data_IF_248465448174
#
_entry.id   IF_248465448174
#
_cell.length_a   1.000
_cell.length_b   1.000
_cell.length_c   1.000
_cell.angle_alpha   90.00
_cell.angle_beta   90.00
_cell.angle_gamma   90.00
#
_symmetry.space_group_name_H-M   'P 1'
#
loop_
_entity.id
_entity.type
_entity.pdbx_description
1 polymer ?
2 non-polymer ?
3 non-polymer ?
4 water ?
#
# COMPACT_ATOMS: atom_id res chain seq x y z
N UNK A 2 0.23 3.65 -14.40
CA UNK A 2 0.63 2.23 -14.50
C UNK A 2 0.33 1.49 -13.20
N UNK A 3 -0.69 1.92 -12.47
CA UNK A 3 -1.00 1.30 -11.16
C UNK A 3 -1.40 -0.15 -11.31
N UNK A 4 -0.95 -0.96 -10.36
CA UNK A 4 -1.31 -2.37 -10.32
C UNK A 4 -2.82 -2.52 -10.33
N UNK A 5 -3.30 -3.55 -11.03
CA UNK A 5 -4.74 -3.78 -11.08
C UNK A 5 -5.04 -5.22 -10.79
N UNK A 6 -6.22 -5.44 -10.22
CA UNK A 6 -6.77 -6.78 -9.95
C UNK A 6 -8.14 -6.79 -10.61
N UNK A 7 -8.35 -7.75 -11.52
CA UNK A 7 -9.60 -7.87 -12.27
C UNK A 7 -10.05 -9.33 -12.31
N UNK A 8 -11.26 -9.54 -12.79
CA UNK A 8 -11.81 -10.87 -12.98
C UNK A 8 -12.57 -10.93 -14.27
N UNK A 9 -12.36 -11.98 -15.06
CA UNK A 9 -13.20 -12.16 -16.25
C UNK A 9 -14.66 -12.37 -15.88
N UNK A 10 -14.92 -12.82 -14.66
CA UNK A 10 -16.27 -13.17 -14.25
C UNK A 10 -17.10 -12.00 -13.78
N UNK A 11 -16.51 -10.87 -13.41
CA UNK A 11 -17.30 -9.71 -13.00
C UNK A 11 -16.41 -8.49 -13.00
N UNK A 12 -17.00 -7.37 -13.41
CA UNK A 12 -16.33 -6.09 -13.35
C UNK A 12 -16.54 -5.47 -11.98
N UNK A 13 -15.74 -4.45 -11.67
CA UNK A 13 -15.79 -3.83 -10.35
C UNK A 13 -17.20 -3.40 -9.99
N UNK A 14 -17.66 -3.84 -8.82
CA UNK A 14 -18.95 -3.45 -8.30
C UNK A 14 -20.14 -4.23 -8.86
N UNK A 15 -19.87 -5.21 -9.71
CA UNK A 15 -20.93 -5.99 -10.36
C UNK A 15 -21.16 -7.33 -9.63
N UNK A 16 -22.28 -7.99 -9.93
CA UNK A 16 -22.54 -9.25 -9.22
C UNK A 16 -21.59 -10.36 -9.59
N UNK A 17 -21.10 -11.05 -8.56
CA UNK A 17 -20.32 -12.27 -8.70
C UNK A 17 -21.25 -13.41 -9.16
N UNK A 18 -20.91 -14.11 -10.24
CA UNK A 18 -21.80 -15.19 -10.68
C UNK A 18 -22.03 -16.27 -9.62
N UNK A 19 -23.20 -16.87 -9.73
CA UNK A 19 -23.70 -17.91 -8.83
C UNK A 19 -22.72 -19.04 -8.55
N UNK A 20 -21.94 -19.43 -9.54
CA UNK A 20 -21.07 -20.59 -9.38
C UNK A 20 -19.97 -20.37 -8.34
N UNK A 21 -19.64 -19.12 -8.05
CA UNK A 21 -18.60 -18.80 -7.06
C UNK A 21 -19.14 -18.59 -5.64
N UNK A 22 -20.47 -18.75 -5.50
CA UNK A 22 -21.16 -18.59 -4.23
C UNK A 22 -21.57 -19.94 -3.68
N UNK A 23 -22.13 -19.94 -2.47
CA UNK A 23 -22.64 -21.18 -1.91
C UNK A 23 -23.82 -21.75 -2.70
N UNK A 24 -24.47 -20.92 -3.52
CA UNK A 24 -25.61 -21.39 -4.30
C UNK A 24 -25.20 -22.20 -5.51
N UNK A 25 -23.92 -22.21 -5.84
CA UNK A 25 -23.37 -23.11 -6.85
C UNK A 25 -22.27 -23.98 -6.29
N UNK A 26 -21.34 -24.39 -7.14
CA UNK A 26 -20.25 -25.25 -6.70
C UNK A 26 -19.34 -24.56 -5.67
N UNK A 27 -19.28 -23.24 -5.71
CA UNK A 27 -18.58 -22.47 -4.69
C UNK A 27 -17.08 -22.38 -4.89
N UNK A 28 -16.63 -22.46 -6.13
CA UNK A 28 -15.19 -22.36 -6.39
C UNK A 28 -14.74 -20.91 -6.38
N UNK A 29 -13.44 -20.70 -6.22
CA UNK A 29 -12.90 -19.37 -6.28
C UNK A 29 -13.04 -18.76 -7.67
N UNK A 30 -13.27 -17.46 -7.73
CA UNK A 30 -13.46 -16.83 -9.04
C UNK A 30 -12.11 -16.64 -9.73
N UNK A 31 -12.12 -16.57 -11.06
CA UNK A 31 -10.89 -16.23 -11.78
C UNK A 31 -10.44 -14.81 -11.43
N UNK A 32 -9.13 -14.61 -11.31
CA UNK A 32 -8.53 -13.31 -11.00
C UNK A 32 -7.30 -13.10 -11.85
N UNK A 33 -7.07 -11.85 -12.25
CA UNK A 33 -5.88 -11.47 -13.00
C UNK A 33 -5.21 -10.28 -12.35
N UNK A 34 -3.90 -10.32 -12.31
CA UNK A 34 -3.04 -9.27 -11.77
C UNK A 34 -2.30 -8.60 -12.91
N UNK A 35 -2.30 -7.28 -12.95
CA UNK A 35 -1.58 -6.55 -14.00
C UNK A 35 -0.74 -5.44 -13.38
N UNK A 36 0.38 -5.14 -14.04
CA UNK A 36 1.27 -4.05 -13.67
C UNK A 36 1.78 -4.17 -12.23
N UNK A 37 2.11 -5.40 -11.87
CA UNK A 37 2.80 -5.64 -10.62
C UNK A 37 4.20 -5.04 -10.72
N UNK A 38 4.62 -4.24 -9.73
CA UNK A 38 5.94 -3.60 -9.85
C UNK A 38 7.06 -4.62 -9.98
N UNK A 39 8.08 -4.26 -10.75
CA UNK A 39 9.25 -5.12 -10.98
C UNK A 39 9.91 -5.57 -9.69
N UNK A 40 9.89 -4.71 -8.69
CA UNK A 40 10.55 -4.94 -7.41
C UNK A 40 9.81 -5.96 -6.54
N UNK A 41 8.61 -6.36 -6.94
CA UNK A 41 7.86 -7.31 -6.13
C UNK A 41 8.51 -8.69 -6.10
N UNK A 42 8.59 -9.26 -4.90
CA UNK A 42 9.03 -10.65 -4.73
C UNK A 42 7.89 -11.62 -4.44
N UNK A 43 6.73 -11.10 -4.05
CA UNK A 43 5.56 -11.94 -3.81
C UNK A 43 4.27 -11.10 -3.91
N UNK A 44 3.15 -11.80 -4.05
CA UNK A 44 1.82 -11.22 -3.98
C UNK A 44 1.03 -11.86 -2.85
N UNK A 45 0.10 -11.07 -2.34
CA UNK A 45 -0.85 -11.46 -1.30
C UNK A 45 -2.26 -11.12 -1.76
N UNK A 46 -3.21 -12.01 -1.46
CA UNK A 46 -4.60 -11.75 -1.70
C UNK A 46 -5.37 -11.91 -0.40
N UNK A 47 -6.20 -10.91 -0.07
CA UNK A 47 -7.11 -10.98 1.08
C UNK A 47 -8.48 -10.63 0.56
N UNK A 48 -9.46 -11.51 0.80
CA UNK A 48 -10.82 -11.30 0.33
C UNK A 48 -11.72 -11.26 1.54
N UNK A 49 -12.55 -10.25 1.67
CA UNK A 49 -13.36 -10.11 2.86
C UNK A 49 -14.67 -9.41 2.59
N UNK A 50 -15.61 -9.62 3.51
CA UNK A 50 -16.98 -9.14 3.41
C UNK A 50 -17.25 -8.22 4.61
N UNK A 51 -17.30 -6.90 4.40
CA UNK A 51 -17.59 -5.99 5.52
C UNK A 51 -19.08 -5.84 5.77
N UNK A 52 -19.91 -6.58 5.05
CA UNK A 52 -21.36 -6.48 5.13
C UNK A 52 -21.93 -7.72 5.85
N UNK A 53 -21.08 -8.52 6.48
CA UNK A 53 -21.53 -9.66 7.26
C UNK A 53 -22.49 -9.16 8.35
N UNK A 54 -23.60 -9.88 8.59
CA UNK A 54 -24.54 -9.41 9.62
C UNK A 54 -23.81 -9.30 10.98
N UNK A 55 -23.87 -8.12 11.60
CA UNK A 55 -23.12 -7.95 12.84
C UNK A 55 -23.62 -8.81 13.98
N UNK A 56 -24.84 -9.35 13.87
CA UNK A 56 -25.33 -10.32 14.85
C UNK A 56 -24.60 -11.65 14.77
N UNK A 57 -23.95 -11.91 13.63
CA UNK A 57 -23.21 -13.13 13.41
C UNK A 57 -21.73 -12.88 13.70
N UNK A 58 -21.21 -11.73 13.30
CA UNK A 58 -19.80 -11.38 13.48
C UNK A 58 -19.71 -9.95 14.00
N UNK A 59 -19.40 -9.80 15.28
CA UNK A 59 -19.42 -8.52 15.97
C UNK A 59 -18.54 -7.46 15.32
N UNK A 60 -17.37 -7.85 14.84
CA UNK A 60 -16.43 -6.88 14.26
C UNK A 60 -16.79 -6.49 12.83
N UNK A 61 -17.85 -7.07 12.32
CA UNK A 61 -18.38 -6.64 11.05
C UNK A 61 -17.54 -6.97 9.83
N UNK A 62 -16.64 -7.93 9.94
CA UNK A 62 -15.77 -8.26 8.80
C UNK A 62 -15.51 -9.77 8.75
N UNK A 63 -15.92 -10.43 7.67
CA UNK A 63 -15.71 -11.86 7.52
C UNK A 63 -14.68 -12.11 6.41
N UNK A 64 -13.60 -12.80 6.73
CA UNK A 64 -12.54 -13.11 5.76
C UNK A 64 -12.83 -14.38 4.99
N UNK A 65 -12.97 -14.24 3.68
CA UNK A 65 -13.30 -15.36 2.82
C UNK A 65 -12.10 -16.09 2.21
N UNK A 66 -10.94 -15.43 2.09
CA UNK A 66 -9.79 -16.06 1.44
C UNK A 66 -8.54 -15.29 1.83
N UNK A 67 -7.50 -16.04 2.16
CA UNK A 67 -6.16 -15.54 2.48
C UNK A 67 -5.17 -16.33 1.62
N UNK A 68 -4.43 -15.66 0.73
CA UNK A 68 -3.34 -16.33 0.00
C UNK A 68 -2.11 -15.45 0.11
N UNK A 69 -0.95 -16.02 0.41
CA UNK A 69 0.26 -15.23 0.37
C UNK A 69 1.39 -16.03 -0.26
N UNK A 70 2.48 -15.33 -0.54
CA UNK A 70 3.61 -15.91 -1.25
C UNK A 70 3.22 -16.42 -2.62
N UNK A 71 2.23 -15.79 -3.24
CA UNK A 71 2.02 -15.97 -4.68
C UNK A 71 3.23 -15.44 -5.45
N UNK A 72 3.58 -16.10 -6.55
CA UNK A 72 4.61 -15.56 -7.41
C UNK A 72 4.19 -14.18 -7.92
N UNK A 73 5.11 -13.21 -7.98
CA UNK A 73 4.74 -11.90 -8.51
C UNK A 73 4.47 -11.91 -10.00
N UNK A 74 4.84 -12.98 -10.70
CA UNK A 74 4.51 -13.12 -12.12
C UNK A 74 3.40 -14.15 -12.35
N UNK A 75 2.63 -14.46 -11.31
CA UNK A 75 1.58 -15.48 -11.42
C UNK A 75 0.57 -15.14 -12.49
N UNK A 76 0.38 -13.84 -12.69
CA UNK A 76 -0.45 -13.26 -13.76
C UNK A 76 -1.93 -13.40 -13.48
N UNK A 77 -2.34 -14.62 -13.16
CA UNK A 77 -3.73 -14.93 -12.97
C UNK A 77 -3.92 -16.21 -12.19
N UNK A 78 -5.14 -16.43 -11.76
CA UNK A 78 -5.58 -17.63 -11.07
C UNK A 78 -6.86 -18.02 -11.79
N UNK A 79 -6.91 -19.21 -12.34
CA UNK A 79 -8.12 -19.69 -12.99
C UNK A 79 -9.18 -19.98 -11.95
N UNK A 80 -10.43 -20.06 -12.39
CA UNK A 80 -11.51 -20.39 -11.44
C UNK A 80 -11.20 -21.71 -10.74
N UNK A 81 -11.38 -21.75 -9.43
CA UNK A 81 -11.14 -22.98 -8.68
C UNK A 81 -9.73 -23.54 -8.81
N UNK A 82 -8.78 -22.68 -9.11
CA UNK A 82 -7.41 -23.14 -9.41
C UNK A 82 -6.77 -23.85 -8.24
N UNK A 83 -5.95 -24.86 -8.54
CA UNK A 83 -4.95 -25.32 -7.57
C UNK A 83 -3.99 -24.15 -7.35
N UNK A 84 -3.74 -23.85 -6.09
CA UNK A 84 -2.99 -22.68 -5.68
C UNK A 84 -1.55 -23.06 -5.34
N UNK A 85 -0.57 -22.48 -6.03
CA UNK A 85 0.85 -22.72 -5.78
C UNK A 85 1.38 -21.53 -5.02
N UNK A 86 0.95 -21.49 -3.76
CA UNK A 86 1.19 -20.40 -2.83
C UNK A 86 0.72 -20.91 -1.47
N UNK A 87 0.73 -20.07 -0.46
CA UNK A 87 0.31 -20.49 0.86
C UNK A 87 -1.10 -19.97 1.10
N UNK A 88 -2.00 -20.84 1.50
CA UNK A 88 -3.33 -20.39 1.87
C UNK A 88 -3.43 -20.28 3.37
N UNK A 89 -4.08 -19.23 3.83
CA UNK A 89 -4.30 -19.02 5.26
C UNK A 89 -5.72 -19.32 5.67
N UNK A 90 -6.04 -18.95 6.92
CA UNK A 90 -7.33 -19.24 7.51
C UNK A 90 -8.37 -18.20 7.21
N UNK A 91 -9.54 -18.64 6.80
CA UNK A 91 -10.69 -17.77 6.67
C UNK A 91 -11.42 -17.68 8.01
N UNK A 92 -12.46 -16.86 8.09
CA UNK A 92 -13.11 -16.63 9.38
C UNK A 92 -13.96 -17.82 9.82
N UNK A 93 -14.28 -18.69 8.87
CA UNK A 93 -14.94 -19.97 9.21
C UNK A 93 -13.99 -20.92 9.93
N UNK A 94 -12.70 -20.60 9.97
CA UNK A 94 -11.71 -21.42 10.62
C UNK A 94 -11.03 -22.48 9.77
N UNK A 95 -11.23 -22.40 8.46
CA UNK A 95 -10.66 -23.35 7.51
C UNK A 95 -9.69 -22.68 6.57
N UNK A 96 -8.84 -23.48 5.97
CA UNK A 96 -7.88 -23.02 4.99
C UNK A 96 -8.62 -22.83 3.66
N UNK A 97 -8.26 -21.77 2.94
CA UNK A 97 -8.73 -21.61 1.58
C UNK A 97 -10.02 -20.82 1.44
N UNK A 98 -10.61 -20.93 0.27
CA UNK A 98 -11.71 -20.07 -0.12
C UNK A 98 -13.02 -20.53 0.46
N UNK A 99 -13.75 -19.57 1.01
CA UNK A 99 -15.10 -19.71 1.52
C UNK A 99 -15.99 -18.88 0.60
N UNK A 100 -17.01 -19.48 -0.04
CA UNK A 100 -17.80 -18.67 -0.96
C UNK A 100 -18.77 -17.70 -0.28
N UNK A 101 -19.11 -16.61 -0.95
CA UNK A 101 -20.25 -15.79 -0.53
C UNK A 101 -21.48 -16.62 -0.26
N UNK A 102 -22.17 -16.34 0.84
CA UNK A 102 -23.42 -16.99 1.16
C UNK A 102 -24.23 -16.04 2.04
N UNK A 103 -24.52 -14.83 1.54
CA UNK A 103 -25.12 -13.81 2.40
C UNK A 103 -26.59 -14.15 2.72
N UNK A 104 -26.97 -14.16 3.99
CA UNK A 104 -28.33 -14.59 4.31
C UNK A 104 -29.37 -13.48 4.25
N UNK A 105 -28.92 -12.25 4.39
CA UNK A 105 -29.82 -11.15 4.82
C UNK A 105 -30.03 -10.04 3.81
N UNK A 106 -29.15 -9.92 2.84
CA UNK A 106 -29.07 -8.75 1.98
C UNK A 106 -27.98 -8.97 0.95
N UNK A 107 -27.90 -8.08 -0.02
CA UNK A 107 -26.73 -7.96 -0.90
C UNK A 107 -25.51 -7.59 -0.05
N UNK A 108 -24.39 -8.29 -0.26
CA UNK A 108 -23.12 -7.92 0.35
C UNK A 108 -22.10 -7.58 -0.74
N UNK A 109 -21.13 -6.77 -0.32
CA UNK A 109 -19.95 -6.45 -1.11
C UNK A 109 -18.79 -7.31 -0.64
N UNK A 110 -18.08 -7.91 -1.59
CA UNK A 110 -16.90 -8.70 -1.32
C UNK A 110 -15.71 -8.00 -1.92
N UNK A 111 -14.80 -7.58 -1.06
CA UNK A 111 -13.59 -6.89 -1.48
C UNK A 111 -12.41 -7.84 -1.59
N UNK A 112 -11.73 -7.75 -2.71
CA UNK A 112 -10.53 -8.51 -3.03
C UNK A 112 -9.37 -7.54 -3.06
N UNK A 113 -8.44 -7.68 -2.13
CA UNK A 113 -7.28 -6.80 -2.06
C UNK A 113 -6.05 -7.59 -2.43
N UNK A 114 -5.30 -7.07 -3.40
CA UNK A 114 -4.02 -7.64 -3.79
C UNK A 114 -2.91 -6.71 -3.30
N UNK A 115 -1.86 -7.30 -2.76
CA UNK A 115 -0.71 -6.55 -2.27
C UNK A 115 0.55 -7.15 -2.90
N UNK A 116 1.39 -6.28 -3.48
CA UNK A 116 2.73 -6.68 -3.88
C UNK A 116 3.69 -6.37 -2.75
N UNK A 117 4.56 -7.32 -2.41
CA UNK A 117 5.56 -7.16 -1.34
C UNK A 117 6.95 -7.20 -1.92
N UNK A 118 7.89 -6.55 -1.22
CA UNK A 118 9.28 -6.55 -1.61
C UNK A 118 10.05 -7.69 -0.97
N UNK A 119 9.33 -8.68 -0.44
CA UNK A 119 9.92 -9.79 0.31
C UNK A 119 9.04 -11.04 0.19
N UNK A 120 9.66 -12.22 0.32
CA UNK A 120 8.95 -13.46 0.46
C UNK A 120 8.79 -13.69 1.97
N UNK A 121 7.57 -13.97 2.42
CA UNK A 121 7.33 -14.19 3.85
C UNK A 121 7.65 -15.63 4.23
N UNK A 122 7.76 -15.90 5.52
CA UNK A 122 8.00 -17.26 5.97
C UNK A 122 6.82 -18.17 5.63
N UNK A 123 7.13 -19.40 5.26
CA UNK A 123 6.18 -20.46 4.93
C UNK A 123 5.60 -20.98 6.24
N UNK A 124 4.32 -20.69 6.56
CA UNK A 124 3.75 -21.08 7.83
C UNK A 124 2.34 -21.63 7.66
N UNK A 125 1.90 -22.40 8.65
CA UNK A 125 0.58 -23.00 8.64
C UNK A 125 -0.38 -22.17 9.48
N UNK A 126 -1.64 -22.16 9.10
CA UNK A 126 -2.70 -21.57 9.89
C UNK A 126 -2.60 -20.06 10.05
N UNK A 127 -2.13 -19.39 9.03
CA UNK A 127 -1.85 -17.96 9.11
C UNK A 127 -3.17 -17.21 9.06
N UNK A 128 -3.39 -16.34 10.03
CA UNK A 128 -4.57 -15.49 10.04
C UNK A 128 -4.29 -14.15 9.36
N UNK A 129 -5.36 -13.44 9.00
CA UNK A 129 -5.23 -12.11 8.43
C UNK A 129 -4.40 -11.22 9.32
N UNK A 130 -4.67 -11.25 10.61
CA UNK A 130 -3.97 -10.34 11.51
C UNK A 130 -2.46 -10.60 11.50
N UNK A 131 -2.05 -11.87 11.56
CA UNK A 131 -0.62 -12.23 11.54
C UNK A 131 0.01 -11.82 10.22
N UNK A 132 -0.70 -12.04 9.12
CA UNK A 132 -0.23 -11.72 7.80
C UNK A 132 -0.01 -10.22 7.66
N UNK A 133 -0.98 -9.41 8.06
CA UNK A 133 -0.86 -7.97 7.94
C UNK A 133 0.25 -7.43 8.82
N UNK A 134 0.41 -7.98 10.01
CA UNK A 134 1.47 -7.53 10.90
C UNK A 134 2.82 -7.76 10.24
N UNK A 135 3.00 -8.87 9.53
CA UNK A 135 4.28 -9.16 8.86
C UNK A 135 4.45 -8.31 7.60
N UNK A 136 3.34 -7.96 6.94
CA UNK A 136 3.43 -7.20 5.68
C UNK A 136 3.84 -5.74 5.91
N UNK A 137 3.56 -5.15 7.08
CA UNK A 137 3.83 -3.74 7.32
C UNK A 137 5.33 -3.51 7.10
N UNK A 138 5.67 -2.50 6.29
CA UNK A 138 7.05 -2.22 5.95
C UNK A 138 7.51 -2.87 4.66
N UNK A 139 6.66 -3.70 4.05
CA UNK A 139 7.02 -4.46 2.86
C UNK A 139 6.08 -4.30 1.69
N UNK A 140 4.95 -3.61 1.87
CA UNK A 140 3.99 -3.44 0.80
C UNK A 140 4.51 -2.39 -0.16
N UNK A 141 4.54 -2.71 -1.45
CA UNK A 141 4.96 -1.74 -2.46
C UNK A 141 3.87 -1.45 -3.49
N UNK A 142 2.76 -2.18 -3.49
CA UNK A 142 1.60 -1.79 -4.27
C UNK A 142 0.38 -2.48 -3.75
N UNK A 143 -0.79 -1.88 -4.02
CA UNK A 143 -2.08 -2.41 -3.61
C UNK A 143 -3.06 -2.23 -4.76
N UNK A 144 -3.92 -3.22 -4.94
CA UNK A 144 -5.01 -3.10 -5.90
C UNK A 144 -6.26 -3.70 -5.31
N UNK A 145 -7.42 -3.20 -5.76
CA UNK A 145 -8.71 -3.59 -5.21
C UNK A 145 -9.68 -3.98 -6.31
N UNK A 146 -10.39 -5.07 -6.10
CA UNK A 146 -11.52 -5.46 -6.91
C UNK A 146 -12.68 -5.70 -5.94
N UNK A 147 -13.91 -5.38 -6.34
CA UNK A 147 -15.08 -5.69 -5.52
C UNK A 147 -16.14 -6.29 -6.41
N UNK A 148 -16.85 -7.29 -5.87
CA UNK A 148 -18.05 -7.77 -6.53
C UNK A 148 -19.10 -8.01 -5.46
N UNK A 149 -20.37 -8.05 -5.86
CA UNK A 149 -21.47 -8.23 -4.93
C UNK A 149 -22.09 -9.62 -5.04
N UNK A 150 -22.81 -10.04 -4.02
CA UNK A 150 -23.64 -11.22 -4.12
C UNK A 150 -24.90 -10.98 -3.32
N UNK A 151 -26.02 -11.44 -3.87
CA UNK A 151 -27.32 -11.37 -3.22
C UNK A 151 -28.08 -12.62 -3.59
N UNK A 152 -28.58 -13.35 -2.62
CA UNK A 152 -29.44 -14.48 -2.94
C UNK A 152 -30.78 -13.97 -3.51
N UNK B 1 -8.13 -0.71 1.41
CA UNK B 1 -7.33 -1.93 1.69
C UNK B 1 -7.18 -2.06 3.19
N UNK B 2 -6.46 -3.09 3.61
CA UNK B 2 -6.22 -3.39 5.00
C UNK B 2 -5.01 -2.71 5.58
N UNK B 3 -4.29 -1.92 4.78
CA UNK B 3 -3.04 -1.33 5.23
C UNK B 3 -2.88 0.04 4.63
N UNK B 4 -2.26 0.94 5.36
CA UNK B 4 -2.06 2.31 4.92
C UNK B 4 -1.31 2.31 3.60
N UNK B 5 -1.69 3.24 2.72
CA UNK B 5 -1.09 3.40 1.41
C UNK B 5 -0.53 4.79 1.24
N UNK B 6 0.54 4.88 0.47
CA UNK B 6 1.09 6.13 0.00
C UNK B 6 1.30 5.96 -1.49
N UNK B 7 0.59 6.77 -2.27
CA UNK B 7 0.63 6.68 -3.72
C UNK B 7 0.74 8.07 -4.32
N UNK B 8 0.96 8.12 -5.63
CA UNK B 8 1.00 9.35 -6.36
C UNK B 8 0.29 9.18 -7.68
N UNK B 9 -0.55 10.15 -8.03
CA UNK B 9 -1.18 10.17 -9.34
C UNK B 9 -0.15 10.36 -10.46
N UNK B 10 1.05 10.82 -10.10
CA UNK B 10 2.07 11.17 -11.07
C UNK B 10 2.95 10.00 -11.47
N UNK B 11 3.04 8.94 -10.65
CA UNK B 11 3.89 7.81 -10.98
C UNK B 11 3.56 6.64 -10.08
N UNK B 12 3.71 5.44 -10.63
CA UNK B 12 3.54 4.21 -9.90
C UNK B 12 4.88 3.72 -9.35
N UNK B 13 4.83 2.74 -8.46
CA UNK B 13 6.02 2.26 -7.78
C UNK B 13 7.11 1.83 -8.76
N UNK B 14 8.28 2.43 -8.61
CA UNK B 14 9.45 2.06 -9.40
C UNK B 14 9.47 2.70 -10.77
N UNK B 15 8.52 3.56 -11.09
CA UNK B 15 8.46 4.20 -12.41
C UNK B 15 9.04 5.61 -12.33
N UNK B 16 9.30 6.21 -13.50
CA UNK B 16 9.92 7.54 -13.50
C UNK B 16 9.01 8.63 -12.94
N UNK B 17 9.56 9.46 -12.07
CA UNK B 17 8.91 10.68 -11.62
C UNK B 17 8.93 11.69 -12.76
N UNK B 18 7.78 12.31 -13.10
CA UNK B 18 7.79 13.29 -14.19
C UNK B 18 8.77 14.43 -13.99
N UNK B 19 9.25 14.93 -15.12
CA UNK B 19 10.26 15.97 -15.18
C UNK B 19 9.89 17.21 -14.35
N UNK B 20 8.61 17.53 -14.33
CA UNK B 20 8.08 18.70 -13.64
C UNK B 20 8.54 18.78 -12.15
N UNK B 21 8.74 17.62 -11.53
CA UNK B 21 9.06 17.57 -10.09
C UNK B 21 10.56 17.48 -9.84
N UNK B 22 11.36 17.54 -10.92
CA UNK B 22 12.79 17.49 -10.84
C UNK B 22 13.41 18.87 -11.07
N UNK B 23 14.72 18.96 -10.97
CA UNK B 23 15.41 20.19 -11.26
C UNK B 23 15.32 20.53 -12.75
N UNK B 24 14.98 19.59 -13.61
CA UNK B 24 14.83 19.87 -15.04
C UNK B 24 13.50 20.51 -15.42
N UNK B 25 12.56 20.54 -14.48
CA UNK B 25 11.30 21.21 -14.68
C UNK B 25 11.18 22.31 -13.65
N UNK B 26 9.96 22.64 -13.28
CA UNK B 26 9.76 23.67 -12.27
C UNK B 26 10.25 23.25 -10.86
N UNK B 27 10.36 21.95 -10.62
CA UNK B 27 10.93 21.44 -9.40
C UNK B 27 10.03 21.53 -8.19
N UNK B 28 8.73 21.47 -8.41
CA UNK B 28 7.78 21.51 -7.30
C UNK B 28 7.57 20.11 -6.73
N UNK B 29 7.06 20.06 -5.50
CA UNK B 29 6.82 18.79 -4.84
C UNK B 29 5.75 18.00 -5.59
N UNK B 30 5.91 16.68 -5.70
CA UNK B 30 4.96 15.85 -6.44
C UNK B 30 3.68 15.63 -5.64
N UNK B 31 2.58 15.35 -6.36
CA UNK B 31 1.34 15.01 -5.65
C UNK B 31 1.47 13.68 -4.93
N UNK B 32 0.94 13.60 -3.73
CA UNK B 32 0.94 12.36 -2.96
C UNK B 32 -0.39 12.18 -2.30
N UNK B 33 -0.80 10.92 -2.16
CA UNK B 33 -2.07 10.55 -1.51
C UNK B 33 -1.82 9.56 -0.40
N UNK B 34 -2.43 9.81 0.74
CA UNK B 34 -2.41 8.93 1.89
C UNK B 34 -3.78 8.30 1.99
N UNK B 35 -3.83 6.97 2.13
CA UNK B 35 -5.08 6.23 2.20
C UNK B 35 -5.03 5.20 3.31
N UNK B 36 -6.19 4.78 3.78
CA UNK B 36 -6.28 3.66 4.72
C UNK B 36 -5.43 3.94 5.97
N UNK B 37 -5.41 5.18 6.40
CA UNK B 37 -4.68 5.54 7.62
C UNK B 37 -5.44 4.98 8.83
N UNK B 38 -4.74 4.32 9.74
CA UNK B 38 -5.43 3.75 10.92
C UNK B 38 -6.22 4.82 11.68
N UNK B 39 -7.40 4.47 12.17
CA UNK B 39 -8.24 5.43 12.88
C UNK B 39 -7.55 6.00 14.12
N UNK B 40 -6.67 5.21 14.73
CA UNK B 40 -5.95 5.62 15.94
C UNK B 40 -4.82 6.63 15.69
N UNK B 41 -4.48 6.84 14.42
CA UNK B 41 -3.45 7.80 14.10
C UNK B 41 -3.85 9.22 14.52
N UNK B 42 -2.93 9.93 15.15
CA UNK B 42 -3.12 11.35 15.42
C UNK B 42 -2.31 12.28 14.52
N UNK B 43 -1.33 11.72 13.82
CA UNK B 43 -0.55 12.51 12.88
C UNK B 43 0.12 11.59 11.89
N UNK B 44 0.60 12.21 10.80
CA UNK B 44 1.38 11.53 9.77
C UNK B 44 2.73 12.23 9.60
N UNK B 45 3.70 11.43 9.19
CA UNK B 45 5.05 11.85 8.87
C UNK B 45 5.41 11.39 7.47
N UNK B 46 6.12 12.24 6.73
CA UNK B 46 6.67 11.90 5.41
C UNK B 46 8.16 12.15 5.37
N UNK B 47 8.94 11.16 4.93
CA UNK B 47 10.38 11.33 4.73
C UNK B 47 10.69 10.88 3.30
N UNK B 48 11.36 11.73 2.52
CA UNK B 48 11.73 11.37 1.16
C UNK B 48 13.23 11.40 1.07
N UNK B 49 13.81 10.33 0.56
CA UNK B 49 15.25 10.23 0.51
C UNK B 49 15.76 9.48 -0.70
N UNK B 50 17.04 9.71 -0.98
CA UNK B 50 17.75 9.15 -2.14
C UNK B 50 18.97 8.36 -1.67
N UNK B 51 18.88 7.02 -1.67
CA UNK B 51 20.00 6.19 -1.25
C UNK B 51 21.01 6.02 -2.37
N UNK B 52 20.80 6.67 -3.52
CA UNK B 52 21.65 6.52 -4.70
C UNK B 52 22.48 7.79 -4.94
N UNK B 53 22.50 8.68 -3.95
CA UNK B 53 23.34 9.86 -4.03
C UNK B 53 24.80 9.41 -4.21
N UNK B 54 25.58 10.13 -5.05
CA UNK B 54 26.98 9.70 -5.21
C UNK B 54 27.74 9.71 -3.87
N UNK B 55 28.39 8.60 -3.49
CA UNK B 55 29.02 8.59 -2.18
C UNK B 55 30.18 9.55 -2.06
N UNK B 56 30.72 10.03 -3.18
CA UNK B 56 31.81 11.00 -3.08
C UNK B 56 31.29 12.37 -2.61
N UNK B 57 29.98 12.61 -2.65
CA UNK B 57 29.40 13.83 -2.11
C UNK B 57 28.68 13.64 -0.77
N UNK B 58 28.39 12.39 -0.43
CA UNK B 58 27.69 12.07 0.81
C UNK B 58 28.13 10.68 1.24
N UNK B 59 29.03 10.63 2.21
CA UNK B 59 29.67 9.39 2.63
C UNK B 59 28.67 8.34 3.12
N UNK B 60 27.62 8.76 3.82
CA UNK B 60 26.63 7.82 4.33
C UNK B 60 25.65 7.33 3.24
N UNK B 61 25.82 7.81 2.02
CA UNK B 61 25.06 7.33 0.89
C UNK B 61 23.57 7.60 0.92
N UNK B 62 23.14 8.62 1.67
CA UNK B 62 21.71 8.91 1.80
C UNK B 62 21.45 10.39 1.88
N UNK B 63 20.73 10.91 0.90
CA UNK B 63 20.36 12.32 0.87
C UNK B 63 18.86 12.51 1.10
N UNK B 64 18.52 13.28 2.13
CA UNK B 64 17.12 13.53 2.48
C UNK B 64 16.62 14.71 1.66
N UNK B 65 15.59 14.46 0.89
CA UNK B 65 14.99 15.46 0.02
C UNK B 65 13.79 16.21 0.62
N UNK B 66 13.12 15.61 1.60
CA UNK B 66 11.94 16.25 2.18
C UNK B 66 11.62 15.59 3.51
N UNK B 67 11.30 16.41 4.50
CA UNK B 67 10.72 15.96 5.75
C UNK B 67 9.48 16.79 6.05
N UNK B 68 8.41 16.08 6.37
CA UNK B 68 7.18 16.72 6.82
C UNK B 68 6.66 15.91 8.01
N UNK B 69 6.28 16.57 9.09
CA UNK B 69 5.67 15.86 10.19
C UNK B 69 4.52 16.65 10.78
N UNK B 70 3.74 15.98 11.63
CA UNK B 70 2.52 16.54 12.19
C UNK B 70 1.50 16.89 11.12
N UNK B 71 1.51 16.13 10.03
CA UNK B 71 0.42 16.20 9.09
C UNK B 71 -0.86 15.67 9.71
N UNK B 72 -1.99 16.23 9.34
CA UNK B 72 -3.28 15.67 9.74
C UNK B 72 -3.43 14.24 9.22
N UNK B 73 -3.95 13.35 10.06
CA UNK B 73 -4.14 11.97 9.60
C UNK B 73 -5.26 11.84 8.60
N UNK B 74 -6.07 12.89 8.41
CA UNK B 74 -7.07 12.90 7.34
C UNK B 74 -6.68 13.78 6.16
N UNK B 75 -5.40 14.13 6.05
CA UNK B 75 -4.99 15.09 5.02
C UNK B 75 -5.35 14.61 3.61
N UNK B 76 -5.38 13.30 3.44
CA UNK B 76 -5.73 12.67 2.15
C UNK B 76 -4.74 12.98 1.03
N UNK B 77 -4.88 14.11 0.34
CA UNK B 77 -3.94 14.44 -0.72
C UNK B 77 -3.04 15.64 -0.35
N UNK B 78 -1.80 15.59 -0.83
CA UNK B 78 -1.00 16.78 -1.00
C UNK B 78 -0.91 17.03 -2.50
N UNK B 79 -1.45 18.14 -2.96
CA UNK B 79 -1.40 18.47 -4.37
C UNK B 79 0.03 18.90 -4.72
N UNK B 80 0.34 18.90 -6.01
CA UNK B 80 1.68 19.26 -6.44
C UNK B 80 1.98 20.69 -5.99
N UNK B 81 3.16 20.89 -5.41
CA UNK B 81 3.57 22.22 -4.97
C UNK B 81 2.66 22.85 -3.94
N UNK B 82 1.85 22.05 -3.26
CA UNK B 82 0.83 22.64 -2.42
C UNK B 82 1.39 23.18 -1.11
N UNK B 83 0.61 24.06 -0.50
CA UNK B 83 0.92 24.51 0.83
C UNK B 83 0.82 23.33 1.77
N UNK B 84 1.78 23.28 2.68
CA UNK B 84 1.87 22.18 3.62
C UNK B 84 1.39 22.66 4.98
N UNK B 85 0.24 22.17 5.43
CA UNK B 85 -0.32 22.55 6.72
C UNK B 85 0.16 21.55 7.74
N UNK B 86 1.45 21.65 8.03
CA UNK B 86 2.19 20.73 8.88
C UNK B 86 3.58 21.34 9.05
N UNK B 87 4.49 20.63 9.69
CA UNK B 87 5.82 21.15 9.94
C UNK B 87 6.78 20.56 8.93
N UNK B 88 7.59 21.40 8.31
CA UNK B 88 8.64 20.90 7.43
C UNK B 88 9.97 20.91 8.14
N UNK B 89 10.72 19.83 7.93
CA UNK B 89 12.03 19.67 8.54
C UNK B 89 13.11 20.01 7.54
N UNK B 90 14.35 19.71 7.93
CA UNK B 90 15.50 20.04 7.12
C UNK B 90 15.88 18.93 6.19
N UNK B 91 16.17 19.28 4.95
CA UNK B 91 16.74 18.35 4.02
C UNK B 91 18.26 18.29 4.23
N UNK B 92 18.95 17.47 3.46
CA UNK B 92 20.38 17.24 3.71
C UNK B 92 21.21 18.44 3.30
N UNK B 93 20.67 19.29 2.45
CA UNK B 93 21.33 20.56 2.16
C UNK B 93 21.29 21.52 3.34
N UNK B 94 20.55 21.18 4.38
CA UNK B 94 20.49 22.01 5.57
C UNK B 94 19.44 23.11 5.48
N UNK B 95 18.52 23.00 4.51
CA UNK B 95 17.45 23.97 4.36
C UNK B 95 16.11 23.30 4.60
N UNK B 96 15.10 24.11 4.84
CA UNK B 96 13.73 23.64 5.06
C UNK B 96 13.11 23.20 3.73
N UNK B 97 12.28 22.17 3.77
CA UNK B 97 11.38 21.87 2.67
C UNK B 97 11.93 20.99 1.57
N UNK B 98 11.23 20.98 0.45
CA UNK B 98 11.46 20.05 -0.64
C UNK B 98 12.62 20.46 -1.50
N UNK B 99 13.42 19.46 -1.80
CA UNK B 99 14.56 19.54 -2.72
C UNK B 99 14.26 18.60 -3.88
N UNK B 100 14.19 19.11 -5.12
CA UNK B 100 13.83 18.18 -6.19
C UNK B 100 14.95 17.21 -6.55
N UNK B 101 14.60 16.04 -7.06
CA UNK B 101 15.62 15.20 -7.71
C UNK B 101 16.44 15.97 -8.72
N UNK B 102 17.76 15.77 -8.69
CA UNK B 102 18.64 16.34 -9.71
C UNK B 102 19.88 15.45 -9.79
N UNK B 103 19.66 14.20 -10.19
CA UNK B 103 20.75 13.22 -10.13
C UNK B 103 21.81 13.50 -11.19
N UNK B 104 23.08 13.66 -10.78
CA UNK B 104 24.06 14.08 -11.79
C UNK B 104 24.66 12.93 -12.58
N UNK B 105 24.67 11.73 -12.02
CA UNK B 105 25.57 10.65 -12.47
C UNK B 105 24.89 9.42 -13.06
N UNK B 106 23.59 9.27 -12.82
CA UNK B 106 22.91 8.03 -13.12
C UNK B 106 21.45 8.22 -12.77
N UNK B 107 20.65 7.21 -13.09
CA UNK B 107 19.30 7.11 -12.59
C UNK B 107 19.32 6.84 -11.08
N UNK B 108 18.54 7.59 -10.31
CA UNK B 108 18.42 7.33 -8.87
C UNK B 108 17.01 6.94 -8.49
N UNK B 109 16.91 6.22 -7.38
CA UNK B 109 15.65 5.90 -6.73
C UNK B 109 15.37 6.85 -5.59
N UNK B 110 14.14 7.36 -5.55
CA UNK B 110 13.68 8.27 -4.52
C UNK B 110 12.57 7.55 -3.76
N UNK B 111 12.83 7.31 -2.48
CA UNK B 111 11.91 6.59 -1.61
C UNK B 111 11.14 7.57 -0.76
N UNK B 112 9.83 7.39 -0.73
CA UNK B 112 8.89 8.20 0.01
C UNK B 112 8.29 7.32 1.09
N UNK B 113 8.55 7.66 2.35
CA UNK B 113 8.11 6.84 3.47
C UNK B 113 7.06 7.62 4.25
N UNK B 114 5.94 6.98 4.52
CA UNK B 114 4.92 7.55 5.37
C UNK B 114 4.85 6.76 6.67
N UNK B 115 4.61 7.47 7.75
CA UNK B 115 4.47 6.89 9.08
C UNK B 115 3.21 7.47 9.71
N UNK B 116 2.35 6.60 10.24
CA UNK B 116 1.22 7.04 11.06
C UNK B 116 1.64 6.90 12.51
N UNK B 117 1.44 7.97 13.28
CA UNK B 117 1.76 7.98 14.71
C UNK B 117 0.50 8.09 15.56
N UNK B 118 0.57 7.54 16.77
CA UNK B 118 -0.54 7.69 17.73
C UNK B 118 -0.38 8.90 18.66
N UNK B 119 0.46 9.85 18.27
CA UNK B 119 0.65 11.08 19.00
C UNK B 119 0.90 12.20 17.99
N UNK B 120 0.74 13.42 18.47
CA UNK B 120 1.21 14.62 17.80
C UNK B 120 2.57 14.96 18.43
N UNK B 121 3.59 15.16 17.59
CA UNK B 121 4.93 15.47 18.09
C UNK B 121 5.03 16.91 18.51
N UNK B 122 6.01 17.23 19.35
CA UNK B 122 6.26 18.62 19.71
C UNK B 122 6.50 19.46 18.46
N UNK B 123 6.03 20.70 18.53
CA UNK B 123 6.05 21.62 17.41
C UNK B 123 7.40 22.33 17.38
N UNK B 124 8.31 21.85 16.56
CA UNK B 124 9.68 22.35 16.51
C UNK B 124 10.14 22.62 15.08
N UNK B 125 10.84 23.73 14.94
CA UNK B 125 11.47 24.10 13.68
C UNK B 125 12.84 23.42 13.60
N UNK B 126 13.36 23.31 12.39
CA UNK B 126 14.73 22.85 12.19
C UNK B 126 14.96 21.37 12.45
N UNK B 127 13.92 20.55 12.35
CA UNK B 127 14.04 19.13 12.67
C UNK B 127 14.76 18.33 11.59
N UNK B 128 15.79 17.60 11.98
CA UNK B 128 16.51 16.71 11.08
C UNK B 128 15.90 15.30 11.11
N UNK B 129 16.24 14.49 10.12
CA UNK B 129 15.77 13.11 10.12
C UNK B 129 16.11 12.38 11.41
N UNK B 130 17.36 12.50 11.88
CA UNK B 130 17.77 11.82 13.09
C UNK B 130 16.88 12.22 14.28
N UNK B 131 16.63 13.51 14.43
CA UNK B 131 15.79 14.01 15.53
C UNK B 131 14.34 13.52 15.42
N UNK B 132 13.84 13.52 14.19
CA UNK B 132 12.48 13.06 13.91
C UNK B 132 12.30 11.58 14.24
N UNK B 133 13.26 10.77 13.86
CA UNK B 133 13.18 9.34 14.14
C UNK B 133 13.15 9.11 15.65
N UNK B 134 13.91 9.90 16.39
CA UNK B 134 13.92 9.76 17.84
C UNK B 134 12.55 10.13 18.42
N UNK B 135 11.96 11.20 17.89
CA UNK B 135 10.69 11.68 18.41
C UNK B 135 9.57 10.68 18.10
N UNK B 136 9.66 10.01 16.95
CA UNK B 136 8.66 9.03 16.51
C UNK B 136 8.69 7.76 17.37
N UNK B 137 9.88 7.41 17.88
CA UNK B 137 10.10 6.12 18.52
C UNK B 137 9.07 5.81 19.61
N UNK B 138 8.43 4.66 19.47
CA UNK B 138 7.39 4.23 20.37
C UNK B 138 5.99 4.61 19.94
N UNK B 139 5.86 5.36 18.83
CA UNK B 139 4.57 5.93 18.47
C UNK B 139 4.16 5.53 17.07
N UNK B 140 5.01 4.79 16.35
CA UNK B 140 4.67 4.40 14.96
C UNK B 140 3.71 3.23 14.94
N UNK B 141 2.53 3.43 14.35
CA UNK B 141 1.54 2.37 14.30
C UNK B 141 1.42 1.75 12.92
N UNK B 142 1.89 2.43 11.88
CA UNK B 142 1.88 1.86 10.53
C UNK B 142 2.84 2.64 9.67
N UNK B 143 3.26 2.00 8.58
CA UNK B 143 4.12 2.66 7.62
C UNK B 143 3.63 2.32 6.22
N UNK B 144 4.06 3.11 5.26
CA UNK B 144 3.85 2.84 3.86
C UNK B 144 5.01 3.40 3.05
N UNK B 145 5.18 2.91 1.83
CA UNK B 145 6.35 3.27 1.04
C UNK B 145 5.94 3.42 -0.42
N UNK B 146 6.49 4.44 -1.06
CA UNK B 146 6.40 4.64 -2.50
C UNK B 146 7.81 4.92 -3.00
N UNK B 147 8.12 4.53 -4.22
CA UNK B 147 9.41 4.84 -4.81
C UNK B 147 9.19 5.25 -6.24
N UNK B 148 9.91 6.26 -6.70
CA UNK B 148 9.98 6.59 -8.12
C UNK B 148 11.41 6.89 -8.50
N UNK B 149 11.72 6.84 -9.79
CA UNK B 149 13.09 7.06 -10.24
C UNK B 149 13.22 8.40 -10.96
N UNK B 150 14.44 8.91 -11.05
CA UNK B 150 14.69 10.02 -11.96
C UNK B 150 16.05 9.89 -12.57
N UNK B 151 16.11 10.20 -13.86
CA UNK B 151 17.36 10.23 -14.61
C UNK B 151 17.30 11.43 -15.53
N UNK B 152 18.33 12.26 -15.50
CA UNK B 152 18.28 13.42 -16.34
C UNK B 152 18.33 13.01 -17.80
N UNK B 153 17.51 13.67 -18.61
CA UNK B 153 17.56 13.40 -20.05
C UNK B 153 17.92 14.65 -20.81
X LIG C 1 -11.00 -27.81 10.03
X LIG D 1 6.41 -24.70 0.63
X LIG E 1 -17.12 -20.91 -18.12
X LIG F 1 -21.35 -14.33 2.98
X LIG G 1 -9.47 -13.31 -14.71
X LIG H 1 19.29 14.10 -6.66
X LIG I 1 -1.67 11.83 -5.65
#
# INVERSE_FOLDING_TARGET
SNAMQLTSQAFSYGRPIPKKYSCQGVGISPPLSFSDVPREAKSLVLIVEDPDVPPSVREDGLWIHWIVYNLSPVVSNLAEGAQIFAVQGLNTAGEIGYCPPCPPDAKHRYYFYAYALDVVLSDEEGVTKEQLLEAMDGHIIATAELMGTYEKD
SNAMQLTSQAFSYGRPIPKKYSCQGVGISPPLSFSDVPREAKSLVLIVEDPDVPPSVREDGLWIHWIVYNLSPVVSNLAEGAQIFAVQGLNTAGEIGYCPPCPPDAKHRYYFYAYALDVVLSDEEGVTKEQLLEAMDGHIIATAELMGTYEKD
CA CA
CA CA
CA CA
CL CL
CL CL
CL CL
CL CL
#
